data_IF_986665961413
#
_entry.id   IF_986665961413
#
_cell.length_a   1.000
_cell.length_b   1.000
_cell.length_c   1.000
_cell.angle_alpha   90.00
_cell.angle_beta   90.00
_cell.angle_gamma   90.00
#
_symmetry.space_group_name_H-M   'P 1'
#
loop_
_entity.id
_entity.type
_entity.pdbx_description
1 polymer ?
#
# COMPACT_ATOMS: atom_id res chain seq x y z
N UNK A 1 -89.70 -1.20 -9.09
CA UNK A 1 -89.58 -0.05 -9.66
C UNK A 1 -87.81 0.07 -9.27
N UNK A 2 -87.25 0.17 -10.80
CA UNK A 2 -86.88 1.31 -11.00
C UNK A 2 -85.43 1.61 -10.34
N UNK A 3 -84.53 1.90 -10.68
CA UNK A 3 -83.61 2.34 -11.88
C UNK A 3 -82.01 2.29 -12.01
N UNK A 4 -81.81 1.86 -13.05
CA UNK A 4 -80.03 2.06 -13.44
C UNK A 4 -79.29 3.14 -13.08
N UNK A 5 -77.73 2.66 -12.92
CA UNK A 5 -76.59 3.39 -13.00
C UNK A 5 -76.24 4.93 -12.51
N UNK A 6 -75.07 5.28 -12.52
CA UNK A 6 -74.19 6.20 -12.90
C UNK A 6 -72.49 6.25 -12.25
N UNK A 7 -71.96 6.46 -13.45
CA UNK A 7 -70.91 6.67 -13.50
C UNK A 7 -70.74 8.47 -13.33
N UNK A 8 -69.60 8.88 -12.58
CA UNK A 8 -68.61 10.02 -13.13
C UNK A 8 -68.03 10.91 -12.01
N UNK A 9 -67.10 10.91 -11.72
CA UNK A 9 -66.15 12.17 -11.78
C UNK A 9 -65.88 12.98 -10.84
N UNK A 10 -65.26 13.08 -9.97
CA UNK A 10 -65.31 14.59 -9.51
C UNK A 10 -63.53 14.41 -9.27
N UNK A 11 -62.41 15.60 -9.99
CA UNK A 11 -61.39 16.30 -9.71
C UNK A 11 -61.27 17.22 -8.20
N UNK A 12 -60.05 17.67 -7.66
CA UNK A 12 -58.45 17.46 -7.70
C UNK A 12 -58.52 17.92 -6.64
N UNK A 13 -56.90 17.50 -6.18
CA UNK A 13 -56.61 18.11 -4.84
C UNK A 13 -54.98 17.46 -5.15
N UNK A 14 -54.27 18.45 -5.17
CA UNK A 14 -52.33 17.94 -5.18
C UNK A 14 -52.31 18.77 -4.03
N UNK A 15 -51.53 17.90 -3.56
CA UNK A 15 -50.23 18.16 -2.44
C UNK A 15 -48.93 17.97 -2.74
N UNK A 16 -48.23 18.28 -3.30
CA UNK A 16 -46.47 17.94 -3.28
C UNK A 16 -45.20 17.59 -2.40
N UNK A 17 -44.92 16.28 -2.35
CA UNK A 17 -43.55 16.70 -1.40
C UNK A 17 -42.75 15.57 -2.37
N UNK A 18 -41.94 16.42 -2.59
CA UNK A 18 -40.58 16.25 -3.56
C UNK A 18 -39.56 15.14 -2.64
N UNK A 19 -39.58 13.86 -3.24
CA UNK A 19 -38.68 13.22 -2.71
C UNK A 19 -37.50 13.24 -3.93
N UNK A 20 -36.08 12.84 -3.93
CA UNK A 20 -34.99 12.84 -4.76
C UNK A 20 -34.65 11.21 -4.57
N UNK A 21 -34.76 10.37 -4.99
CA UNK A 21 -34.50 9.08 -5.19
C UNK A 21 -33.54 9.36 -6.24
N UNK A 22 -32.14 9.15 -6.63
CA UNK A 22 -31.08 9.54 -7.39
C UNK A 22 -31.13 7.76 -7.83
N UNK A 23 -31.45 7.58 -9.01
CA UNK A 23 -30.88 6.30 -9.61
C UNK A 23 -31.17 6.25 -11.54
N UNK A 24 -30.74 5.92 -12.42
CA UNK A 24 -30.13 5.17 -13.23
C UNK A 24 -30.74 5.92 -14.53
N UNK A 25 -30.21 6.87 -15.14
CA UNK A 25 -30.69 6.99 -16.29
C UNK A 25 -29.84 6.26 -17.59
N UNK A 26 -30.51 6.13 -18.43
CA UNK A 26 -30.24 4.74 -19.43
C UNK A 26 -29.81 5.49 -20.69
N UNK A 27 -29.00 5.52 -21.37
CA UNK A 27 -28.44 5.21 -22.68
C UNK A 27 -27.19 4.61 -23.60
N UNK A 28 -27.94 3.75 -24.20
CA UNK A 28 -26.99 3.30 -25.20
C UNK A 28 -27.26 3.01 -26.69
N UNK A 29 -26.41 2.97 -28.03
CA UNK A 29 -24.94 2.54 -28.12
C UNK A 29 -24.13 3.24 -29.19
N UNK A 30 -23.21 3.52 -28.74
CA UNK A 30 -22.43 3.59 -30.12
C UNK A 30 -20.81 2.94 -29.97
N UNK A 31 -20.63 2.17 -31.63
CA UNK A 31 -20.15 0.67 -31.30
C UNK A 31 -18.30 1.27 -31.59
N UNK A 32 -17.88 0.64 -30.49
CA UNK A 32 -16.04 -0.18 -30.87
C UNK A 32 -15.31 0.75 -31.59
N UNK A 33 -14.17 0.77 -30.39
CA UNK A 33 -12.85 1.68 -30.44
C UNK A 33 -11.74 1.07 -29.20
N UNK A 34 -11.81 0.06 -28.87
CA UNK A 34 -10.20 -0.91 -29.13
C UNK A 34 -10.19 0.25 -27.21
N UNK A 35 -9.83 -0.78 -26.14
CA UNK A 35 -8.60 -0.59 -24.80
C UNK A 35 -8.55 0.52 -24.00
N UNK A 36 -8.17 0.34 -22.60
CA UNK A 36 -7.62 1.08 -21.51
C UNK A 36 -6.03 1.08 -21.82
N UNK A 37 -5.13 1.82 -21.14
CA UNK A 37 -4.79 1.89 -19.53
C UNK A 37 -4.50 2.94 -19.11
N UNK A 38 -4.58 2.63 -18.00
CA UNK A 38 -4.64 3.91 -16.35
C UNK A 38 -3.27 4.23 -16.55
N UNK A 39 -3.32 5.86 -16.16
CA UNK A 39 -1.91 6.76 -16.35
C UNK A 39 -1.24 6.48 -14.68
N UNK A 40 -0.29 5.18 -14.74
CA UNK A 40 0.61 5.09 -14.02
C UNK A 40 1.59 6.24 -14.17
N UNK A 41 1.34 7.74 -13.81
CA UNK A 41 2.53 8.80 -13.58
C UNK A 41 3.73 8.55 -12.18
N UNK A 42 3.53 7.59 -11.24
CA UNK A 42 4.35 7.65 -10.38
C UNK A 42 5.49 6.76 -9.81
N UNK A 43 5.87 6.41 -11.17
CA UNK A 43 6.84 5.27 -11.58
C UNK A 43 8.10 5.88 -12.55
N UNK A 44 7.79 6.76 -12.86
CA UNK A 44 8.42 7.87 -13.38
C UNK A 44 9.72 8.87 -12.79
N UNK A 45 10.43 7.39 -11.94
CA UNK A 45 11.50 7.88 -11.38
C UNK A 45 12.13 6.85 -11.02
N UNK A 46 11.63 5.38 -10.90
CA UNK A 46 12.13 4.00 -10.11
C UNK A 46 11.92 2.97 -11.37
N UNK A 47 12.60 2.67 -12.20
CA UNK A 47 13.11 2.20 -13.59
C UNK A 47 12.19 0.92 -13.87
N UNK A 48 12.06 0.50 -12.59
CA UNK A 48 12.24 -1.32 -12.09
C UNK A 48 12.93 -2.13 -12.98
N UNK A 49 14.54 -1.44 -13.20
CA UNK A 49 15.68 -1.75 -13.58
C UNK A 49 16.16 -2.67 -12.08
N UNK A 50 15.94 -3.97 -11.57
CA UNK A 50 16.61 -4.38 -10.64
C UNK A 50 18.08 -3.82 -10.31
N UNK A 51 18.38 -3.55 -9.00
CA UNK A 51 19.66 -2.77 -8.79
C UNK A 51 20.67 -4.12 -8.93
N UNK A 52 21.13 -3.55 -10.29
CA UNK A 52 22.82 -5.01 -10.83
C UNK A 52 23.15 -4.69 -9.95
N UNK A 53 23.54 -5.99 -9.08
CA UNK A 53 24.65 -6.81 -8.74
C UNK A 53 25.68 -6.21 -7.59
N UNK A 54 25.78 -4.97 -7.57
CA UNK A 54 27.14 -3.61 -6.55
C UNK A 54 26.02 -2.91 -5.60
N UNK A 55 25.19 -2.98 -5.49
CA UNK A 55 24.50 -2.37 -4.20
C UNK A 55 24.11 -3.26 -3.05
N UNK A 56 25.15 -4.45 -3.07
CA UNK A 56 25.21 -5.26 -1.86
C UNK A 56 26.17 -4.46 -1.28
N UNK A 57 26.56 -3.20 -1.14
CA UNK A 57 27.78 -3.51 -0.63
C UNK A 57 27.71 -1.45 -0.60
N UNK A 58 26.94 -0.99 0.40
CA UNK A 58 26.91 -0.03 1.17
C UNK A 58 26.54 -0.63 2.57
N UNK A 59 25.40 -1.11 3.24
CA UNK A 59 25.52 -1.41 4.36
C UNK A 59 24.29 -2.70 4.46
N UNK A 60 24.75 -3.84 3.95
CA UNK A 60 23.85 -5.26 3.64
C UNK A 60 22.51 -5.11 3.39
N UNK A 61 21.47 -6.19 3.40
CA UNK A 61 20.47 -6.29 3.25
C UNK A 61 19.50 -5.10 3.95
N UNK A 62 19.42 -4.16 3.24
CA UNK A 62 19.09 -2.83 3.44
C UNK A 62 17.70 -3.28 3.96
N UNK A 63 17.44 -4.12 5.60
CA UNK A 63 16.21 -3.67 6.63
C UNK A 63 17.50 -3.46 7.44
N UNK A 64 17.53 -2.09 8.39
CA UNK A 64 18.43 -2.03 9.45
C UNK A 64 19.11 -3.30 10.19
N UNK A 65 19.89 -3.43 10.84
CA UNK A 65 20.18 -4.50 12.48
C UNK A 65 19.75 -5.81 12.19
N UNK A 66 19.66 -6.38 11.16
CA UNK A 66 18.90 -7.84 10.84
C UNK A 66 19.80 -8.69 12.19
N UNK A 67 18.95 -9.00 13.24
CA UNK A 67 20.03 -9.48 14.11
C UNK A 67 19.25 -10.82 14.86
N UNK A 68 20.27 -11.58 15.54
CA UNK A 68 19.44 -13.17 16.45
C UNK A 68 18.96 -13.86 15.19
N UNK A 69 19.59 -13.91 14.13
CA UNK A 69 19.23 -14.95 12.58
C UNK A 69 20.53 -15.73 13.04
N UNK A 70 20.24 -17.14 12.21
CA UNK A 70 21.38 -18.11 11.74
C UNK A 70 22.14 -17.72 10.51
N UNK A 71 22.94 -18.33 10.54
CA UNK A 71 23.57 -18.23 8.97
C UNK A 71 22.99 -18.71 8.21
N UNK A 72 21.90 -20.33 8.52
CA UNK A 72 20.66 -20.59 7.10
C UNK A 72 19.79 -18.99 6.77
N UNK A 73 19.28 -18.88 8.12
CA UNK A 73 18.11 -17.78 7.65
C UNK A 73 18.64 -16.74 6.76
N UNK A 74 19.77 -15.99 7.36
CA UNK A 74 20.51 -14.82 6.79
C UNK A 74 21.05 -15.66 5.09
N UNK A 75 21.08 -15.95 4.90
CA UNK A 75 21.14 -16.87 3.34
C UNK A 75 20.16 -17.52 2.99
N UNK A 76 19.22 -16.95 3.43
CA UNK A 76 17.73 -17.36 2.94
C UNK A 76 16.96 -16.36 2.75
N UNK A 77 17.86 -15.02 3.14
CA UNK A 77 16.37 -13.94 2.85
C UNK A 77 16.15 -13.55 1.70
N UNK A 78 15.50 -12.99 1.52
CA UNK A 78 14.85 -12.18 0.28
C UNK A 78 15.90 -11.32 0.00
N UNK A 79 15.79 -10.87 -1.94
CA UNK A 79 17.07 -10.43 -2.64
C UNK A 79 16.63 -8.56 -1.83
N UNK A 80 15.41 -8.41 -1.49
CA UNK A 80 14.93 -7.03 -1.34
C UNK A 80 14.14 -7.17 -0.23
N UNK A 81 14.45 -5.86 0.54
CA UNK A 81 13.89 -6.38 1.78
C UNK A 81 13.27 -4.43 2.00
N UNK A 82 12.65 -4.15 1.07
CA UNK A 82 12.35 -2.48 1.21
C UNK A 82 10.99 -2.48 0.11
N UNK A 83 10.12 -1.69 0.53
CA UNK A 83 9.10 -1.57 -0.84
C UNK A 83 9.22 0.18 -1.08
N UNK A 84 8.99 0.30 -1.45
CA UNK A 84 8.84 2.23 -2.13
C UNK A 84 7.21 2.56 -2.21
N UNK A 85 7.34 3.95 -2.27
CA UNK A 85 5.88 4.59 -2.35
C UNK A 85 5.53 5.78 -3.16
N UNK A 86 4.79 5.77 -3.93
CA UNK A 86 4.14 7.25 -4.84
C UNK A 86 4.28 8.44 -3.29
N UNK A 87 4.43 9.44 -4.21
CA UNK A 87 4.17 10.50 -3.65
C UNK A 87 2.78 10.82 -2.42
N UNK A 88 3.20 11.26 -1.79
CA UNK A 88 1.65 11.37 -0.30
C UNK A 88 0.84 10.10 -0.81
N UNK A 89 1.50 9.21 -0.42
CA UNK A 89 0.54 7.73 -0.69
C UNK A 89 1.11 6.90 0.01
N UNK A 90 0.42 5.80 0.58
CA UNK A 90 0.57 4.60 1.44
C UNK A 90 0.45 3.00 0.31
N UNK A 91 -0.28 3.53 -1.04
CA UNK A 91 -0.90 2.61 -1.57
C UNK A 91 0.36 1.61 -2.23
N UNK A 92 0.47 0.33 -2.09
CA UNK A 92 1.39 -0.61 -2.86
C UNK A 92 1.21 -0.68 -4.36
N UNK A 93 1.85 -0.65 -4.99
CA UNK A 93 1.51 -0.67 -6.63
C UNK A 93 2.17 -2.28 -6.41
N UNK A 94 2.30 -2.98 -8.10
CA UNK A 94 2.45 -3.98 -7.91
C UNK A 94 3.90 -4.66 -8.00
N UNK A 95 4.77 -3.93 -8.22
CA UNK A 95 5.82 -3.98 -7.41
C UNK A 95 6.45 -4.30 -5.54
N UNK A 96 5.93 -3.50 -5.37
CA UNK A 96 5.82 -3.11 -3.79
C UNK A 96 5.41 -4.48 -3.06
N UNK A 97 3.76 -4.94 -4.22
CA UNK A 97 3.08 -6.25 -3.64
C UNK A 97 4.55 -7.47 -3.82
N UNK A 98 4.74 -7.45 -4.90
CA UNK A 98 5.82 -8.51 -5.20
C UNK A 98 7.09 -8.39 -4.42
N UNK A 99 7.52 -7.49 -3.67
CA UNK A 99 8.74 -7.96 -3.08
C UNK A 99 7.97 -7.88 -1.59
N UNK A 100 6.86 -7.46 -1.09
CA UNK A 100 6.33 -7.99 -0.02
C UNK A 100 5.35 -9.71 0.20
N UNK A 101 5.16 -9.94 -0.83
CA UNK A 101 4.96 -11.30 -0.96
C UNK A 101 6.60 -12.13 -0.78
N UNK A 102 7.44 -11.97 -1.75
CA UNK A 102 8.65 -13.05 -1.29
C UNK A 102 8.65 -12.20 0.31
N UNK A 103 8.82 -11.16 0.91
CA UNK A 103 9.08 -11.17 2.59
C UNK A 103 8.32 -12.26 3.35
N UNK A 104 7.21 -12.22 2.96
CA UNK A 104 5.77 -12.92 3.64
C UNK A 104 6.42 -14.33 3.00
N UNK A 105 6.67 -14.88 2.28
CA UNK A 105 7.01 -16.82 1.83
C UNK A 105 8.28 -16.38 3.04
N UNK A 106 9.24 -15.64 2.72
CA UNK A 106 9.95 -16.38 4.04
C UNK A 106 10.08 -16.56 5.44
N UNK A 107 8.83 -15.60 5.67
CA UNK A 107 8.60 -15.74 7.36
C UNK A 107 7.48 -16.29 7.46
N UNK A 108 6.62 -17.03 6.62
CA UNK A 108 5.82 -17.98 6.22
C UNK A 108 6.64 -19.39 7.28
N UNK A 109 7.58 -19.37 5.91
CA UNK A 109 8.79 -20.59 6.06
C UNK A 109 9.42 -20.86 7.09
N UNK A 110 9.78 -19.46 7.82
CA UNK A 110 10.81 -19.23 9.25
C UNK A 110 10.08 -18.64 10.31
N UNK A 111 9.46 -19.35 11.37
CA UNK A 111 8.08 -19.35 12.03
C UNK A 111 8.48 -18.61 13.01
N UNK A 112 9.78 -18.69 13.62
CA UNK A 112 10.92 -18.07 14.78
C UNK A 112 11.15 -16.65 14.33
N UNK A 113 11.30 -16.09 13.22
CA UNK A 113 11.44 -15.24 13.04
C UNK A 113 10.45 -13.88 12.96
N UNK A 114 11.05 -13.01 13.37
CA UNK A 114 9.86 -11.55 14.41
C UNK A 114 10.75 -10.70 12.48
N UNK A 115 9.99 -9.77 12.43
CA UNK A 115 10.02 -8.24 11.48
C UNK A 115 9.23 -7.05 12.20
N UNK A 116 10.55 -6.29 11.93
CA UNK A 116 10.30 -4.53 12.67
C UNK A 116 10.08 -4.16 11.14
N UNK A 117 8.44 -3.36 10.28
CA UNK A 117 8.67 -2.37 9.74
C UNK A 117 8.47 -1.10 9.88
N UNK A 118 9.96 -0.12 9.42
CA UNK A 118 10.26 1.03 9.46
C UNK A 118 9.79 1.98 8.25
N UNK A 119 8.73 2.52 8.49
CA UNK A 119 7.79 3.96 7.95
C UNK A 119 8.52 4.55 7.80
N UNK A 120 9.01 5.48 6.40
CA UNK A 120 9.80 6.30 6.74
C UNK A 120 9.14 7.23 5.32
N UNK A 121 9.32 8.79 5.44
CA UNK A 121 8.89 9.29 3.79
C UNK A 121 9.92 10.43 3.38
N UNK A 122 9.60 10.87 2.65
CA UNK A 122 10.78 12.03 1.89
C UNK A 122 10.71 13.71 3.34
N UNK A 123 11.49 14.60 3.15
CA UNK A 123 11.67 15.60 3.59
C UNK A 123 10.58 17.03 3.60
N UNK A 124 9.31 16.91 2.69
CA UNK A 124 8.66 17.68 2.13
C UNK A 124 7.46 17.30 3.52
N UNK A 125 7.11 18.84 4.17
CA UNK A 125 6.04 18.68 4.88
C UNK A 125 6.52 18.70 6.65
N UNK A 126 4.73 18.68 7.28
CA UNK A 126 5.54 18.60 8.78
C UNK A 126 5.75 17.45 8.98
N UNK A 127 7.09 17.52 10.13
CA UNK A 127 7.24 16.19 11.00
C UNK A 127 6.53 14.99 11.41
N UNK A 128 4.58 16.06 12.01
CA UNK A 128 4.21 15.23 12.48
C UNK A 128 3.58 14.37 11.04
N UNK A 129 3.31 15.02 10.58
CA UNK A 129 2.01 14.86 9.24
C UNK A 129 3.06 13.45 8.66
N UNK A 130 4.81 13.74 8.24
CA UNK A 130 5.14 12.79 8.10
C UNK A 130 5.44 11.55 9.04
N UNK A 131 5.39 11.35 9.92
CA UNK A 131 5.16 10.41 10.89
C UNK A 131 4.10 9.89 11.08
N UNK A 132 2.69 10.52 10.86
CA UNK A 132 2.02 9.99 10.35
C UNK A 132 1.29 9.09 9.34
N UNK A 133 2.20 9.59 8.16
CA UNK A 133 2.35 8.95 6.98
C UNK A 133 3.66 7.54 6.76
N UNK A 134 4.22 7.87 7.54
CA UNK A 134 5.73 7.21 7.51
C UNK A 134 4.55 5.95 8.40
N UNK A 135 3.68 6.07 9.61
CA UNK A 135 3.03 4.73 10.01
C UNK A 135 2.02 4.30 9.41
N UNK A 136 0.97 4.80 8.56
CA UNK A 136 0.00 4.35 7.53
C UNK A 136 0.93 3.73 6.56
N UNK A 137 2.32 3.69 6.49
CA UNK A 137 2.68 2.97 5.11
C UNK A 137 3.27 1.36 5.79
N UNK A 138 4.09 1.53 6.83
CA UNK A 138 4.15 0.51 7.87
C UNK A 138 2.85 -0.20 8.16
N UNK A 139 1.74 0.00 8.49
CA UNK A 139 0.65 -0.78 8.59
C UNK A 139 0.22 -0.96 7.36
N UNK A 140 0.14 -0.57 6.20
CA UNK A 140 -0.35 -1.03 4.79
C UNK A 140 0.59 -2.09 5.05
N UNK A 141 1.56 -1.98 4.75
CA UNK A 141 2.43 -3.50 4.53
C UNK A 141 2.16 -4.58 5.81
N UNK A 142 2.10 -4.17 7.13
CA UNK A 142 1.99 -5.32 7.73
C UNK A 142 0.38 -5.73 7.42
N UNK A 143 -0.57 -5.37 7.10
CA UNK A 143 -1.37 -5.84 6.76
C UNK A 143 -1.75 -7.11 5.47
N UNK A 144 -0.95 -6.15 4.64
CA UNK A 144 -0.31 -7.01 3.84
C UNK A 144 0.35 -8.52 3.66
N UNK A 145 0.99 -7.87 4.64
CA UNK A 145 2.08 -9.50 5.45
C UNK A 145 1.02 -10.66 6.28
N UNK A 146 -0.41 -10.10 6.95
CA UNK A 146 -0.66 -10.92 7.26
C UNK A 146 -1.76 -11.19 6.69
N UNK A 147 -2.50 -11.26 5.22
CA UNK A 147 -3.06 -11.33 4.69
C UNK A 147 -2.29 -12.37 3.77
N UNK A 148 -1.24 -12.79 3.75
CA UNK A 148 -0.19 -13.79 3.53
C UNK A 148 -0.10 -14.80 4.44
N UNK A 149 -0.66 -14.37 5.12
CA UNK A 149 -0.57 -15.72 6.03
C UNK A 149 0.42 -15.55 7.12
N UNK A 150 1.45 -14.72 6.75
CA UNK A 150 2.38 -14.09 8.39
C UNK A 150 1.37 -14.03 10.04
N UNK A 151 2.01 -14.21 10.85
CA UNK A 151 1.09 -14.12 12.24
C UNK A 151 1.92 -12.49 12.79
N UNK A 152 0.69 -11.31 12.76
CA UNK A 152 0.49 -10.42 13.27
C UNK A 152 1.69 -10.71 14.44
N UNK A 153 2.01 -11.46 15.56
CA UNK A 153 2.45 -11.41 16.75
C UNK A 153 3.95 -11.39 16.19
N UNK A 154 4.30 -11.58 15.42
CA UNK A 154 5.85 -11.63 14.84
C UNK A 154 6.15 -9.96 14.07
N UNK A 155 4.67 -9.37 13.80
CA UNK A 155 5.01 -8.26 13.28
C UNK A 155 5.06 -6.62 13.72
N UNK A 156 5.93 -6.10 13.81
CA UNK A 156 6.53 -4.74 14.69
C UNK A 156 5.89 -3.94 13.62
N UNK A 157 5.68 -2.31 13.67
CA UNK A 157 5.54 -0.99 12.84
C UNK A 157 6.67 -0.20 13.57
N UNK A 158 7.00 0.69 13.49
CA UNK A 158 7.83 2.12 14.09
C UNK A 158 7.98 2.93 12.64
N UNK A 159 7.49 4.37 13.12
CA UNK A 159 7.75 5.16 12.36
C UNK A 159 8.35 5.58 12.41
N UNK A 160 9.47 6.47 11.43
CA UNK A 160 10.31 7.40 11.15
C UNK A 160 10.48 9.02 10.92
N UNK A 161 9.12 8.50 9.88
CA UNK A 161 9.04 9.84 9.27
C UNK A 161 9.83 10.07 8.55
N UNK A 162 9.91 11.42 8.54
CA UNK A 162 11.18 11.99 7.51
C UNK A 162 12.81 12.23 8.55
N UNK A 163 12.88 11.73 9.72
CA UNK A 163 13.56 11.71 10.57
C UNK A 163 15.17 10.42 9.98
N UNK A 164 15.19 9.72 9.22
CA UNK A 164 15.64 8.84 8.58
C UNK A 164 15.98 8.16 6.99
N UNK A 165 16.09 9.75 6.52
CA UNK A 165 16.74 9.71 4.76
C UNK A 165 17.92 8.51 4.54
N UNK A 166 17.80 7.89 3.59
CA UNK A 166 18.73 7.18 2.56
C UNK A 166 19.62 7.95 1.63
N UNK A 167 18.61 9.30 2.02
CA UNK A 167 19.67 10.36 0.66
C UNK A 167 19.09 11.43 0.92
N UNK A 168 19.39 12.43 0.91
CA UNK A 168 19.45 14.57 1.89
C UNK A 168 19.66 15.16 0.70
N UNK A 169 19.60 14.68 -0.99
CA UNK A 169 19.66 15.36 -1.87
C UNK A 169 18.23 15.92 -2.32
N UNK A 170 18.05 17.21 -2.53
CA UNK A 170 16.66 17.74 -2.83
C UNK A 170 16.49 17.95 -4.01
N UNK A 171 15.86 16.83 -4.64
CA UNK A 171 15.74 16.13 -5.77
C UNK A 171 14.70 15.12 -5.88
N UNK A 172 13.91 14.71 -7.15
CA UNK A 172 12.42 13.72 -7.26
C UNK A 172 12.95 12.40 -7.10
N UNK A 173 14.58 12.26 -7.28
CA UNK A 173 15.19 10.53 -7.49
C UNK A 173 15.51 10.64 -5.81
N UNK A 174 15.45 11.22 -5.33
CA UNK A 174 16.13 11.32 -3.88
C UNK A 174 14.84 11.13 -3.11
N UNK A 175 14.10 12.05 -2.95
CA UNK A 175 12.58 11.67 -2.33
C UNK A 175 12.14 10.62 -2.36
N UNK A 176 12.27 10.25 -3.87
CA UNK A 176 11.73 8.57 -4.22
C UNK A 176 12.16 7.43 -3.54
N UNK A 177 13.61 7.35 -3.40
CA UNK A 177 14.49 7.10 -2.48
C UNK A 177 13.53 6.77 -0.89
N UNK A 178 13.76 7.67 -0.43
CA UNK A 178 12.93 8.01 1.29
C UNK A 178 11.51 7.27 1.22
N UNK A 179 10.60 7.06 0.08
CA UNK A 179 9.49 6.93 0.49
C UNK A 179 9.11 5.73 0.69
N UNK A 180 9.76 5.00 1.99
CA UNK A 180 9.89 3.80 1.96
C UNK A 180 9.05 2.92 3.15
N UNK A 181 9.10 1.64 3.28
CA UNK A 181 9.49 0.76 4.54
C UNK A 181 9.99 -0.30 4.03
N UNK A 182 11.27 -0.30 5.41
CA UNK A 182 12.49 -1.29 5.63
C UNK A 182 11.93 -2.38 6.31
N UNK A 183 12.04 -3.83 5.66
CA UNK A 183 12.19 -5.19 6.67
C UNK A 183 12.85 -5.43 7.65
N UNK A 184 13.08 -5.24 9.19
CA UNK A 184 14.04 -5.37 9.89
C UNK A 184 13.92 -6.62 10.47
N UNK A 185 14.34 -7.69 10.14
CA UNK A 185 14.55 -9.07 10.59
C UNK A 185 15.17 -9.15 12.12
N UNK A 186 14.45 -9.80 13.24
CA UNK A 186 15.02 -10.34 14.52
C UNK A 186 14.69 -12.10 14.84
N UNK A 187 15.93 -12.89 15.16
CA UNK A 187 15.62 -13.74 15.68
C UNK A 187 15.11 -14.47 16.44
N UNK A 188 14.81 -15.77 17.23
CA UNK A 188 14.92 -15.95 18.33
C UNK A 188 16.04 -16.53 19.09
N UNK A 189 17.36 -16.65 18.05
CA UNK A 189 18.96 -17.25 18.71
C UNK A 189 19.72 -16.36 19.57
N UNK A 190 18.99 -16.27 20.55
CA UNK A 190 20.33 -16.14 21.80
C UNK A 190 21.44 -17.24 22.07
N UNK A 191 22.46 -16.61 21.52
CA UNK A 191 23.50 -17.65 21.48
C UNK A 191 23.76 -18.30 23.01
#
# INVERSE_FOLDING_TARGET
>A
MRYQIWMAVAMTGALALTGCAHNVGSGKPSTVGAVAPANSAATAGYNGEGINGQELNANGPIGGGNSGLTAAELAALPQHLRVHFGFNSESMDAHAQQIATQNAQFMVNHPHVKVRLEGNTDDRGTQEYNLALGERRAETVKQFLEAQGVNAARISTVSFGKDNPLCSSNDAECWAKNRRVDFVYSGGYNG
#
